data_IF_416897786692
#
_entry.id   IF_416897786692
#
_cell.length_a   1.000
_cell.length_b   1.000
_cell.length_c   1.000
_cell.angle_alpha   90.00
_cell.angle_beta   90.00
_cell.angle_gamma   90.00
#
_symmetry.space_group_name_H-M   'P 1'
#
loop_
_entity.id
_entity.type
_entity.pdbx_description
1 polymer ?
#
# COMPACT_ATOMS: atom_id res chain seq x y z
N UNK A 1 22.74 60.98 -104.51
CA UNK A 1 21.83 60.13 -102.75
C UNK A 1 22.03 59.08 -103.09
N UNK A 2 22.64 57.99 -102.76
CA UNK A 2 22.07 56.32 -102.37
C UNK A 2 22.07 56.36 -101.40
N UNK A 3 20.50 55.65 -101.31
CA UNK A 3 20.25 54.25 -99.78
C UNK A 3 20.35 53.54 -100.47
N UNK A 4 21.05 52.45 -99.71
CA UNK A 4 21.42 51.14 -99.36
C UNK A 4 20.53 50.62 -98.82
N UNK A 5 19.80 49.39 -100.07
CA UNK A 5 18.81 48.67 -99.16
C UNK A 5 19.63 47.48 -98.64
N UNK A 6 19.08 47.20 -97.37
CA UNK A 6 19.10 45.93 -96.58
C UNK A 6 19.09 44.38 -97.37
N UNK A 7 20.20 43.79 -97.48
CA UNK A 7 20.37 42.12 -97.92
C UNK A 7 19.67 41.72 -96.98
N UNK A 8 18.97 40.71 -97.09
CA UNK A 8 18.60 39.58 -96.37
C UNK A 8 19.59 38.40 -95.63
N UNK A 9 19.72 38.61 -94.88
CA UNK A 9 20.45 37.66 -93.89
C UNK A 9 20.23 35.89 -94.09
N UNK A 10 20.90 35.05 -94.96
CA UNK A 10 20.44 33.74 -94.75
C UNK A 10 20.75 33.38 -93.24
N UNK A 11 19.23 32.58 -93.14
CA UNK A 11 18.83 31.77 -91.79
C UNK A 11 19.54 30.59 -92.58
N UNK A 12 20.98 30.51 -91.87
CA UNK A 12 22.02 29.09 -91.80
C UNK A 12 20.92 27.76 -90.81
N UNK A 13 20.70 26.93 -91.34
CA UNK A 13 19.86 25.69 -90.84
C UNK A 13 20.88 25.17 -89.91
N UNK A 14 21.13 25.85 -88.51
CA UNK A 14 21.93 24.46 -87.77
C UNK A 14 20.55 24.71 -86.40
N UNK A 15 19.84 25.13 -86.69
CA UNK A 15 18.86 25.25 -85.25
C UNK A 15 18.40 23.76 -85.04
N UNK A 16 18.28 23.30 -86.32
CA UNK A 16 17.61 21.80 -86.21
C UNK A 16 18.46 20.91 -85.93
N UNK A 17 19.44 20.76 -85.99
CA UNK A 17 21.01 19.64 -85.00
C UNK A 17 20.79 19.81 -83.88
N UNK A 18 21.01 21.71 -83.52
CA UNK A 18 21.03 22.06 -82.06
C UNK A 18 20.25 21.84 -81.17
N UNK A 19 18.95 21.98 -81.74
CA UNK A 19 17.41 21.41 -81.25
C UNK A 19 17.92 19.84 -80.56
N UNK A 20 18.42 18.59 -81.77
CA UNK A 20 18.40 17.44 -81.31
C UNK A 20 19.14 17.11 -80.69
N UNK A 21 20.58 17.74 -80.80
CA UNK A 21 21.18 17.11 -79.13
C UNK A 21 21.25 17.44 -78.12
N UNK A 22 20.25 19.16 -77.98
CA UNK A 22 19.87 19.19 -77.12
C UNK A 22 18.55 18.48 -76.55
N UNK A 23 17.87 17.67 -76.48
CA UNK A 23 16.67 16.96 -76.85
C UNK A 23 17.37 15.83 -76.05
N UNK A 24 18.16 15.10 -77.04
CA UNK A 24 19.38 14.02 -76.78
C UNK A 24 19.72 13.93 -75.12
N UNK A 25 20.35 15.40 -74.84
CA UNK A 25 21.27 15.46 -73.77
C UNK A 25 20.13 15.85 -72.48
N UNK A 26 18.90 16.39 -72.87
CA UNK A 26 17.85 16.32 -71.65
C UNK A 26 17.05 14.92 -71.24
N UNK A 27 17.36 14.34 -72.62
CA UNK A 27 16.95 13.15 -71.95
C UNK A 27 17.37 12.35 -71.47
N UNK A 28 18.99 12.27 -71.49
CA UNK A 28 20.03 11.30 -70.65
C UNK A 28 19.80 12.24 -69.37
N UNK A 29 19.73 13.11 -69.34
CA UNK A 29 20.01 13.80 -67.80
C UNK A 29 18.21 13.64 -67.05
N UNK A 30 17.21 13.69 -68.02
CA UNK A 30 16.10 13.03 -67.32
C UNK A 30 15.92 11.37 -66.70
N UNK A 31 16.44 10.24 -67.53
CA UNK A 31 16.49 8.95 -67.22
C UNK A 31 17.63 8.81 -66.02
N UNK A 32 18.65 9.67 -65.75
CA UNK A 32 19.28 9.54 -64.52
C UNK A 32 18.40 10.44 -63.47
N UNK A 33 18.05 11.06 -63.74
CA UNK A 33 16.99 11.82 -62.11
C UNK A 33 16.05 10.82 -61.97
N UNK A 34 15.65 10.04 -62.54
CA UNK A 34 14.46 8.72 -62.62
C UNK A 34 15.03 7.98 -61.65
N UNK A 35 16.22 7.58 -61.78
CA UNK A 35 17.62 6.29 -61.33
C UNK A 35 18.31 6.67 -59.87
N UNK A 36 18.09 8.40 -59.62
CA UNK A 36 18.46 8.67 -58.41
C UNK A 36 16.90 8.37 -57.26
N UNK A 37 15.49 8.97 -58.25
CA UNK A 37 14.22 9.06 -57.62
C UNK A 37 14.02 8.13 -57.09
N UNK A 38 14.25 6.59 -57.42
CA UNK A 38 14.31 5.50 -57.42
C UNK A 38 14.88 4.93 -56.69
N UNK A 39 16.22 5.26 -56.31
CA UNK A 39 16.65 4.95 -55.34
C UNK A 39 16.93 5.62 -53.84
N UNK A 40 16.30 6.46 -54.04
CA UNK A 40 15.97 7.43 -52.87
C UNK A 40 14.54 6.69 -52.14
N UNK A 41 13.69 6.37 -52.97
CA UNK A 41 12.11 5.73 -52.78
C UNK A 41 12.76 4.44 -51.80
N UNK A 42 13.59 3.35 -52.86
CA UNK A 42 14.09 2.05 -52.25
C UNK A 42 14.61 1.95 -50.84
N UNK A 43 15.41 3.06 -50.47
CA UNK A 43 16.19 3.66 -48.89
C UNK A 43 15.59 4.10 -48.17
N UNK A 44 14.42 5.05 -48.16
CA UNK A 44 13.14 5.68 -47.64
C UNK A 44 12.22 4.46 -47.11
N UNK A 45 12.08 3.62 -47.56
CA UNK A 45 10.79 2.55 -47.49
C UNK A 45 11.75 1.49 -46.54
N UNK A 46 13.10 1.06 -46.73
CA UNK A 46 14.38 0.19 -46.01
C UNK A 46 14.67 0.68 -44.53
N UNK A 47 14.71 2.18 -44.57
CA UNK A 47 14.62 3.10 -43.41
C UNK A 47 13.45 3.04 -42.21
N UNK A 48 12.09 3.44 -43.46
CA UNK A 48 11.31 2.56 -42.73
C UNK A 48 11.19 1.12 -41.86
N UNK A 49 11.31 0.35 -42.65
CA UNK A 49 11.22 -1.06 -42.18
C UNK A 49 12.49 -1.59 -41.17
N UNK A 50 13.20 -1.20 -40.83
CA UNK A 50 14.29 -0.71 -39.86
C UNK A 50 13.92 -0.17 -38.98
N UNK A 51 13.15 0.81 -38.60
CA UNK A 51 12.42 1.64 -37.51
C UNK A 51 11.91 0.46 -37.02
N UNK A 52 10.57 -0.41 -37.36
CA UNK A 52 9.97 -0.85 -37.63
C UNK A 52 10.68 -1.91 -36.86
N UNK A 53 11.14 -2.75 -37.53
CA UNK A 53 11.97 -4.01 -36.79
C UNK A 53 12.79 -3.61 -35.63
N UNK A 54 13.16 -2.74 -35.28
CA UNK A 54 13.99 -1.79 -33.57
C UNK A 54 12.63 -1.80 -33.44
N UNK A 55 11.62 -1.64 -33.30
CA UNK A 55 10.02 -0.92 -32.48
C UNK A 55 9.47 -2.67 -32.17
N UNK A 56 9.80 -3.44 -33.23
CA UNK A 56 9.27 -4.92 -32.57
C UNK A 56 10.19 -5.18 -31.72
N UNK A 57 11.66 -5.36 -32.10
CA UNK A 57 12.27 -6.14 -31.29
C UNK A 57 12.43 -5.04 -29.96
N UNK A 58 12.66 -3.53 -29.56
CA UNK A 58 12.18 -3.12 -28.02
C UNK A 58 10.92 -3.42 -27.59
N UNK A 59 9.63 -3.51 -28.19
CA UNK A 59 8.75 -3.80 -27.46
C UNK A 59 8.67 -5.75 -26.98
N UNK A 60 9.00 -6.18 -27.54
CA UNK A 60 9.81 -7.91 -27.67
C UNK A 60 10.50 -7.57 -25.66
N UNK A 61 11.60 -6.67 -26.05
CA UNK A 61 12.50 -6.76 -24.82
C UNK A 61 11.91 -6.37 -23.80
N UNK A 62 10.73 -4.88 -23.74
CA UNK A 62 10.15 -4.55 -22.70
C UNK A 62 9.06 -5.51 -22.30
N UNK A 63 8.37 -6.17 -22.62
CA UNK A 63 7.57 -7.14 -22.38
C UNK A 63 7.96 -8.33 -21.76
N UNK A 64 9.13 -8.56 -21.72
CA UNK A 64 10.30 -9.31 -20.91
C UNK A 64 10.29 -8.46 -19.53
N UNK A 65 10.72 -7.35 -19.44
CA UNK A 65 10.80 -6.76 -18.29
C UNK A 65 9.84 -6.70 -17.70
N UNK A 66 8.74 -6.92 -18.06
CA UNK A 66 7.79 -6.73 -17.02
C UNK A 66 6.91 -7.91 -16.32
N UNK A 67 7.83 -8.52 -16.13
CA UNK A 67 7.40 -10.05 -15.10
C UNK A 67 6.81 -9.51 -14.26
N UNK A 68 5.78 -10.53 -13.31
CA UNK A 68 4.99 -10.15 -12.01
C UNK A 68 5.46 -10.94 -11.55
N UNK A 69 6.13 -12.34 -11.52
CA UNK A 69 6.89 -12.99 -10.21
C UNK A 69 7.93 -13.45 -10.56
N UNK A 70 9.05 -13.95 -9.65
CA UNK A 70 9.93 -15.05 -10.03
C UNK A 70 9.68 -16.52 -10.84
N UNK A 71 9.31 -16.60 -9.20
CA UNK A 71 8.29 -18.11 -10.05
C UNK A 71 6.99 -18.64 -10.95
N UNK A 72 7.21 -19.43 -11.43
CA UNK A 72 5.74 -19.77 -12.30
C UNK A 72 4.93 -19.68 -11.77
N UNK A 73 4.05 -18.44 -12.04
CA UNK A 73 2.42 -18.93 -11.35
C UNK A 73 1.25 -19.41 -12.42
N UNK A 74 0.76 -20.79 -12.15
CA UNK A 74 -0.40 -21.47 -12.71
C UNK A 74 -1.49 -20.60 -13.13
N UNK A 75 -1.99 -19.92 -12.27
CA UNK A 75 -2.87 -19.27 -12.82
C UNK A 75 -2.40 -17.57 -13.34
N UNK A 76 -1.57 -17.32 -14.35
CA UNK A 76 -1.06 -16.75 -14.97
C UNK A 76 0.32 -17.03 -15.82
N UNK A 77 0.22 -17.61 -16.69
CA UNK A 77 1.00 -18.26 -17.67
C UNK A 77 1.82 -17.13 -18.38
N UNK A 78 3.10 -17.23 -18.13
CA UNK A 78 3.81 -16.40 -19.29
C UNK A 78 3.89 -14.59 -18.84
N UNK A 79 3.55 -14.77 -17.48
CA UNK A 79 4.11 -13.70 -16.65
C UNK A 79 5.47 -13.74 -15.37
N UNK A 80 6.08 -14.84 -15.39
CA UNK A 80 7.29 -15.37 -14.26
C UNK A 80 8.27 -15.11 -15.34
N UNK A 81 9.84 -14.52 -14.48
CA UNK A 81 11.25 -14.60 -15.13
C UNK A 81 11.35 -15.93 -15.67
N UNK A 82 10.71 -17.01 -14.91
CA UNK A 82 11.36 -18.90 -15.28
C UNK A 82 10.32 -19.09 -16.45
N UNK A 83 9.35 -18.40 -16.90
CA UNK A 83 8.77 -18.51 -18.28
C UNK A 83 9.58 -17.77 -19.18
N UNK A 84 10.84 -17.02 -18.93
CA UNK A 84 11.39 -16.03 -20.01
C UNK A 84 12.16 -16.87 -20.59
N UNK A 85 11.69 -17.84 -21.98
CA UNK A 85 12.68 -19.32 -22.91
C UNK A 85 13.04 -18.60 -24.04
N UNK A 86 13.44 -19.34 -25.11
CA UNK A 86 13.53 -18.86 -26.30
C UNK A 86 12.32 -18.94 -27.01
N UNK A 87 12.17 -17.78 -28.00
CA UNK A 87 10.59 -17.95 -28.83
C UNK A 87 10.92 -17.37 -30.13
N UNK A 88 10.32 -18.05 -31.17
CA UNK A 88 10.26 -17.78 -32.35
C UNK A 88 8.74 -17.44 -33.03
N UNK A 89 8.60 -16.39 -33.48
CA UNK A 89 7.25 -15.68 -34.19
C UNK A 89 7.45 -15.53 -35.94
N UNK A 90 6.99 -16.49 -36.48
CA UNK A 90 6.58 -16.40 -37.86
C UNK A 90 5.77 -15.41 -38.49
N UNK A 91 5.86 -15.03 -39.51
CA UNK A 91 4.78 -14.21 -40.08
C UNK A 91 4.15 -12.99 -39.35
N UNK A 92 4.92 -12.19 -38.21
CA UNK A 92 4.30 -11.40 -37.43
C UNK A 92 4.52 -9.86 -37.94
N UNK A 93 3.32 -9.57 -38.32
CA UNK A 93 2.69 -7.94 -38.79
C UNK A 93 2.32 -7.17 -37.83
N UNK A 94 3.01 -5.84 -37.65
CA UNK A 94 2.46 -5.36 -36.66
C UNK A 94 1.46 -4.64 -36.72
N UNK A 95 0.25 -4.39 -35.49
CA UNK A 95 -0.92 -3.97 -35.61
C UNK A 95 -0.95 -2.08 -36.58
N UNK A 96 -0.21 -1.52 -36.11
CA UNK A 96 -0.11 0.00 -36.99
C UNK A 96 1.32 -0.52 -37.92
N UNK A 97 1.49 -1.49 -38.33
CA UNK A 97 2.50 -1.43 -39.47
C UNK A 97 2.35 -0.77 -40.45
N UNK A 98 3.85 0.33 -41.20
CA UNK A 98 3.70 0.64 -42.20
C UNK A 98 3.71 -0.10 -42.96
N UNK A 99 2.54 -0.28 -43.92
CA UNK A 99 3.48 -1.20 -45.39
C UNK A 99 2.96 -3.03 -45.10
N UNK A 100 3.05 -3.46 -46.48
CA UNK A 100 2.78 -5.09 -46.21
C UNK A 100 3.81 -6.32 -45.35
N UNK A 101 4.75 -5.48 -45.19
CA UNK A 101 6.13 -6.14 -44.50
C UNK A 101 5.71 -7.34 -43.16
N UNK A 102 6.03 -8.52 -43.70
CA UNK A 102 5.83 -9.70 -42.24
C UNK A 102 7.38 -9.82 -41.67
N UNK A 103 7.52 -9.71 -40.66
CA UNK A 103 8.70 -10.22 -39.79
C UNK A 103 8.46 -11.57 -38.86
N UNK A 104 10.34 -11.98 -38.95
CA UNK A 104 10.09 -13.07 -38.09
C UNK A 104 11.20 -12.69 -37.22
N UNK A 105 10.61 -12.90 -36.00
CA UNK A 105 11.36 -12.13 -34.44
C UNK A 105 11.91 -13.74 -34.05
N UNK A 106 12.81 -13.52 -33.67
CA UNK A 106 13.87 -15.19 -32.66
C UNK A 106 14.26 -14.17 -31.73
N UNK A 107 13.56 -14.33 -30.84
CA UNK A 107 14.38 -14.64 -29.30
C UNK A 107 14.98 -15.99 -28.83
N UNK A 108 16.46 -15.41 -28.63
CA UNK A 108 17.52 -16.11 -27.62
C UNK A 108 17.67 -15.63 -26.50
N UNK A 109 17.61 -16.89 -25.67
CA UNK A 109 17.70 -16.45 -23.59
C UNK A 109 18.75 -17.52 -23.77
N UNK A 110 19.61 -16.58 -22.80
CA UNK A 110 20.90 -17.70 -21.70
C UNK A 110 20.87 -16.98 -20.75
N UNK A 111 20.65 -18.24 -19.96
CA UNK A 111 21.16 -18.09 -18.08
C UNK A 111 22.98 -17.73 -18.01
N UNK A 112 22.78 -16.96 -17.34
CA UNK A 112 24.21 -16.46 -16.89
C UNK A 112 24.67 -17.30 -16.12
N UNK A 113 25.61 -18.17 -15.84
CA UNK A 113 26.01 -18.73 -14.20
C UNK A 113 26.37 -18.28 -12.87
N UNK A 114 25.81 -18.42 -12.14
CA UNK A 114 26.69 -18.13 -10.88
C UNK A 114 25.90 -16.70 -10.77
N UNK A 115 24.50 -16.10 -11.16
CA UNK A 115 24.06 -15.06 -10.97
C UNK A 115 22.26 -15.56 -11.48
N UNK A 116 21.72 -14.27 -10.87
CA UNK A 116 20.08 -14.62 -11.31
C UNK A 116 19.65 -13.63 -12.45
N UNK A 117 20.59 -13.63 -13.70
CA UNK A 117 20.43 -13.25 -14.68
C UNK A 117 20.62 -13.72 -16.08
N UNK A 118 19.27 -13.59 -16.89
CA UNK A 118 19.24 -13.98 -18.01
C UNK A 118 19.68 -12.72 -19.15
N UNK A 119 20.59 -13.25 -20.53
CA UNK A 119 20.72 -12.45 -21.30
C UNK A 119 19.99 -13.09 -22.49
N UNK A 120 19.64 -11.90 -23.20
CA UNK A 120 18.78 -11.96 -24.33
C UNK A 120 19.03 -11.35 -25.41
N UNK A 121 19.39 -12.13 -26.53
CA UNK A 121 19.17 -11.47 -28.11
C UNK A 121 17.75 -11.88 -28.81
N UNK A 122 17.09 -10.80 -28.91
CA UNK A 122 16.13 -10.56 -30.09
C UNK A 122 16.65 -9.89 -31.17
N UNK A 123 16.26 -10.86 -32.53
CA UNK A 123 16.61 -10.74 -33.81
C UNK A 123 15.26 -10.47 -34.57
N UNK A 124 14.93 -9.47 -35.10
CA UNK A 124 14.01 -9.22 -36.40
C UNK A 124 14.84 -9.03 -37.49
N UNK A 125 13.91 -10.07 -38.45
CA UNK A 125 14.28 -10.25 -40.16
C UNK A 125 13.29 -10.23 -40.65
N UNK A 126 13.75 -9.67 -41.59
CA UNK A 126 12.34 -9.38 -42.94
C UNK A 126 12.79 -10.10 -44.23
N UNK A 127 12.20 -9.71 -45.53
CA UNK A 127 12.90 -9.59 -46.89
C UNK A 127 12.51 -8.02 -47.42
N UNK A 128 13.18 -7.79 -47.92
CA UNK A 128 13.28 -5.76 -48.97
C UNK A 128 12.45 -6.52 -50.13
N UNK A 129 12.10 -5.41 -50.29
CA UNK A 129 11.33 -5.25 -52.22
C UNK A 129 12.55 -5.82 -53.09
N UNK A 130 13.61 -5.86 -52.67
CA UNK A 130 14.80 -6.12 -53.77
C UNK A 130 14.98 -7.65 -53.46
N UNK A 131 14.10 -8.52 -52.69
CA UNK A 131 14.14 -10.04 -52.34
C UNK A 131 15.86 -10.29 -51.69
N UNK A 132 15.91 -9.18 -50.77
CA UNK A 132 17.30 -9.38 -50.07
C UNK A 132 16.95 -9.13 -48.88
N UNK A 133 17.37 -10.14 -48.02
CA UNK A 133 17.18 -10.64 -46.12
C UNK A 133 18.02 -9.36 -45.65
N UNK A 134 16.94 -9.42 -44.42
CA UNK A 134 17.12 -7.97 -43.76
C UNK A 134 17.34 -8.21 -42.16
N UNK A 135 18.04 -7.47 -41.66
CA UNK A 135 17.77 -8.04 -40.21
C UNK A 135 18.49 -7.10 -38.95
N UNK A 136 17.55 -6.93 -37.65
CA UNK A 136 18.25 -6.18 -36.64
C UNK A 136 18.00 -7.33 -35.57
N UNK A 137 19.43 -6.53 -34.67
CA UNK A 137 19.13 -7.82 -33.63
C UNK A 137 19.91 -6.33 -32.23
N UNK A 138 18.86 -6.38 -30.96
CA UNK A 138 19.33 -6.17 -29.98
C UNK A 138 19.35 -7.17 -28.76
N UNK A 139 20.32 -6.47 -27.98
CA UNK A 139 21.09 -7.55 -26.61
C UNK A 139 20.35 -7.14 -25.68
N UNK A 140 19.87 -7.60 -24.25
CA UNK A 140 19.89 -6.69 -23.12
C UNK A 140 20.54 -8.32 -22.42
N UNK A 141 20.16 -7.53 -21.10
CA UNK A 141 20.31 -8.52 -19.74
C UNK A 141 18.78 -7.95 -18.75
N UNK A 142 18.31 -9.18 -18.41
CA UNK A 142 17.14 -9.17 -17.48
C UNK A 142 17.92 -9.60 -15.57
N UNK A 143 17.25 -9.00 -14.81
CA UNK A 143 17.84 -9.61 -13.59
C UNK A 143 16.44 -9.88 -13.25
N UNK A 144 16.50 -11.34 -12.44
CA UNK A 144 15.75 -12.04 -11.49
C UNK A 144 15.39 -11.49 -10.02
N UNK A 145 15.26 -10.07 -10.49
CA UNK A 145 14.73 -9.24 -9.30
C UNK A 145 13.44 -8.85 -9.11
N UNK A 146 12.23 -9.08 -8.76
CA UNK A 146 10.90 -8.69 -8.40
C UNK A 146 10.81 -7.61 -8.76
N UNK A 147 9.99 -7.12 -9.84
CA UNK A 147 9.41 -5.45 -10.01
C UNK A 147 8.94 -4.73 -9.15
N UNK A 148 8.73 -5.84 -8.23
CA UNK A 148 7.72 -5.10 -7.32
C UNK A 148 8.59 -4.32 -6.23
N UNK A 149 10.20 -5.13 -6.12
CA UNK A 149 11.14 -4.68 -5.24
C UNK A 149 11.28 -3.12 -5.22
N UNK A 150 11.93 -2.97 -7.12
CA UNK A 150 11.93 -1.61 -7.76
C UNK A 150 10.73 -0.18 -6.91
N UNK A 151 9.45 -1.13 -7.23
CA UNK A 151 8.94 0.07 -7.03
C UNK A 151 8.47 0.44 -5.76
N UNK A 152 8.68 -0.38 -5.05
CA UNK A 152 9.50 0.04 -3.36
C UNK A 152 10.21 1.20 -3.08
N UNK A 153 11.20 1.02 -4.12
CA UNK A 153 12.13 2.69 -4.06
C UNK A 153 11.37 4.10 -4.64
N UNK A 154 10.14 3.62 -5.27
CA UNK A 154 9.40 4.87 -5.49
C UNK A 154 7.96 5.15 -4.49
N UNK A 155 8.09 4.18 -3.80
CA UNK A 155 6.56 4.47 -2.83
C UNK A 155 7.29 5.07 -1.65
N UNK A 156 6.68 6.19 -1.52
CA UNK A 156 6.96 7.17 -0.33
C UNK A 156 7.48 6.52 1.04
N UNK A 157 7.68 6.43 2.12
CA UNK A 157 8.27 5.78 2.99
C UNK A 157 7.42 6.20 4.16
N UNK A 158 5.69 6.56 3.48
CA UNK A 158 5.10 6.96 4.45
C UNK A 158 4.43 5.93 5.34
N UNK A 159 4.58 4.76 5.08
CA UNK A 159 3.51 3.54 6.11
C UNK A 159 4.52 3.16 7.28
N UNK A 160 5.63 3.31 7.57
CA UNK A 160 6.79 2.89 8.62
C UNK A 160 5.96 3.89 9.90
N UNK A 161 6.48 2.84 11.23
CA UNK A 161 5.44 4.00 12.21
C UNK A 161 6.54 4.99 12.80
N UNK A 162 8.01 4.41 12.46
CA UNK A 162 9.12 5.97 12.87
C UNK A 162 9.03 7.15 11.71
N UNK A 163 8.49 6.64 10.58
CA UNK A 163 8.44 8.05 9.33
C UNK A 163 7.09 8.41 9.68
N UNK A 164 5.73 7.60 10.12
CA UNK A 164 4.78 8.73 10.19
C UNK A 164 5.16 9.64 11.51
N UNK A 165 5.57 9.17 12.20
CA UNK A 165 5.59 10.35 13.91
C UNK A 165 7.19 10.91 13.33
N UNK A 166 7.92 10.89 11.97
CA UNK A 166 8.69 12.25 11.99
C UNK A 166 10.21 11.97 12.82
N UNK A 167 10.18 10.65 13.06
CA UNK A 167 11.95 10.44 14.01
C UNK A 167 11.42 10.50 15.56
N UNK A 168 10.04 10.42 15.58
CA UNK A 168 9.39 11.02 17.25
C UNK A 168 9.08 9.24 17.50
N UNK A 169 8.55 9.08 19.13
CA UNK A 169 8.33 7.96 19.51
C UNK A 169 7.19 7.52 18.88
N UNK A 170 6.73 6.58 18.86
CA UNK A 170 5.85 5.92 17.90
C UNK A 170 4.67 5.85 18.81
N UNK A 171 4.52 6.42 20.06
CA UNK A 171 3.19 6.52 20.92
C UNK A 171 2.78 8.16 20.83
N UNK A 172 3.49 8.78 19.91
CA UNK A 172 2.86 10.17 19.88
C UNK A 172 2.15 10.24 18.88
N UNK A 173 0.92 11.13 18.76
CA UNK A 173 -0.32 10.85 17.94
C UNK A 173 0.42 12.16 16.64
N UNK A 174 0.18 11.74 15.22
CA UNK A 174 0.68 12.28 14.21
C UNK A 174 0.54 13.82 14.23
N UNK A 175 -0.78 14.06 14.71
CA UNK A 175 -1.50 15.21 14.68
C UNK A 175 -0.51 16.62 15.78
N UNK A 176 0.38 15.60 16.51
CA UNK A 176 1.20 16.49 17.76
C UNK A 176 2.00 17.42 16.90
N UNK A 177 2.24 18.99 17.89
CA UNK A 177 2.83 19.55 16.59
C UNK A 177 4.51 19.58 18.04
N UNK A 178 5.33 19.33 17.54
CA UNK A 178 6.77 19.80 17.73
C UNK A 178 7.14 20.77 17.97
N UNK A 179 7.63 20.86 19.41
CA UNK A 179 8.14 22.24 20.19
C UNK A 179 9.63 22.84 19.74
N UNK A 180 10.45 21.69 19.31
CA UNK A 180 11.40 21.72 19.15
C UNK A 180 12.91 21.75 20.11
N UNK A 181 11.75 21.35 21.23
CA UNK A 181 12.85 21.58 22.66
C UNK A 181 13.20 20.03 23.03
N UNK A 182 12.49 18.94 21.83
CA UNK A 182 12.42 17.48 22.52
C UNK A 182 11.34 17.36 23.14
N UNK A 183 10.29 17.53 22.86
CA UNK A 183 8.79 17.42 23.33
C UNK A 183 7.84 17.70 22.32
N UNK A 184 6.39 17.10 22.14
CA UNK A 184 5.54 17.63 21.04
C UNK A 184 4.20 17.66 21.58
N UNK A 185 3.77 18.84 21.53
CA UNK A 185 2.08 19.29 22.06
C UNK A 185 0.93 18.66 21.50
N UNK A 186 -0.01 18.03 21.89
CA UNK A 186 -0.60 17.82 21.33
C UNK A 186 -2.08 17.91 21.91
N UNK A 187 -3.20 18.91 21.22
CA UNK A 187 -4.67 19.12 22.57
C UNK A 187 -5.60 18.01 21.37
N UNK A 188 -6.15 17.50 22.29
CA UNK A 188 -7.15 16.46 21.96
C UNK A 188 -8.55 16.91 21.72
N UNK A 189 -8.69 16.31 20.62
CA UNK A 189 -9.56 16.66 19.77
C UNK A 189 -11.21 17.13 20.94
N UNK A 190 -11.65 18.23 20.63
CA UNK A 190 -12.85 18.63 21.63
C UNK A 190 -12.56 19.18 22.69
N UNK A 191 -11.32 19.03 23.46
CA UNK A 191 -10.63 19.37 24.53
C UNK A 191 -10.54 20.94 24.72
N UNK A 192 -10.81 21.57 25.56
CA UNK A 192 -10.71 23.16 26.06
C UNK A 192 -9.69 23.25 27.32
N UNK A 193 -8.60 24.05 27.01
CA UNK A 193 -7.87 24.40 28.32
C UNK A 193 -7.28 23.12 28.68
N UNK A 194 -6.95 21.94 27.81
CA UNK A 194 -6.10 20.99 28.07
C UNK A 194 -5.09 20.91 27.32
N UNK A 195 -3.64 20.94 27.62
CA UNK A 195 -2.31 20.01 26.81
C UNK A 195 -1.89 19.35 27.13
N UNK A 196 -1.08 18.32 26.04
CA UNK A 196 -0.76 16.94 26.28
C UNK A 196 0.67 17.23 25.60
N UNK A 197 1.61 16.52 26.97
CA UNK A 197 3.01 17.01 26.34
C UNK A 197 3.50 15.72 26.49
N UNK A 198 4.58 15.26 25.19
CA UNK A 198 5.07 13.96 25.10
C UNK A 198 6.52 14.26 25.08
N UNK A 199 7.28 13.60 25.72
CA UNK A 199 8.73 13.49 25.56
C UNK A 199 9.15 12.95 24.04
N UNK A 200 9.60 13.40 22.87
CA UNK A 200 10.45 13.08 21.79
C UNK A 200 10.41 11.68 21.48
N UNK A 201 11.26 11.47 22.47
CA UNK A 201 12.17 9.88 22.84
C UNK A 201 11.65 8.98 23.66
N UNK A 202 11.19 9.05 25.01
CA UNK A 202 10.68 8.56 25.51
C UNK A 202 8.95 7.90 25.29
N UNK A 203 8.12 8.75 24.27
CA UNK A 203 7.10 9.12 24.54
C UNK A 203 6.22 9.09 25.66
N UNK A 204 6.88 9.57 26.98
CA UNK A 204 6.28 9.75 27.95
C UNK A 204 4.97 11.08 28.22
N UNK A 205 3.67 10.44 28.56
CA UNK A 205 2.99 11.82 28.74
C UNK A 205 2.43 12.63 30.00
N UNK A 206 2.45 13.98 29.64
CA UNK A 206 1.86 14.63 30.92
C UNK A 206 0.73 15.90 30.35
N UNK A 207 -0.27 15.48 31.24
CA UNK A 207 -1.54 16.27 30.75
C UNK A 207 -1.48 17.31 31.47
N UNK A 208 -1.42 18.66 31.25
CA UNK A 208 -1.18 20.02 31.52
C UNK A 208 -3.12 20.88 31.81
N UNK A 209 -3.07 21.53 33.04
CA UNK A 209 -4.23 22.16 32.66
C UNK A 209 -3.82 23.80 31.63
N UNK A 210 -4.14 23.74 30.57
CA UNK A 210 -4.36 24.68 29.22
C UNK A 210 -2.44 24.70 28.66
N UNK A 211 -2.42 25.62 27.95
CA UNK A 211 -1.02 26.12 27.35
C UNK A 211 -0.01 26.46 28.40
N UNK A 212 0.85 25.63 28.59
CA UNK A 212 2.26 25.76 29.88
C UNK A 212 3.49 25.44 29.02
N UNK A 213 4.36 26.64 29.18
CA UNK A 213 5.71 26.42 29.13
C UNK A 213 6.48 25.72 29.54
N UNK A 214 5.91 25.64 31.06
CA UNK A 214 6.79 24.03 32.15
C UNK A 214 5.82 23.44 32.45
N UNK A 215 6.06 22.62 31.69
CA UNK A 215 5.02 20.78 31.62
C UNK A 215 5.10 20.08 32.55
N UNK A 216 6.61 20.31 33.35
CA UNK A 216 7.35 19.04 34.26
C UNK A 216 6.87 18.87 35.33
N UNK A 217 6.08 20.05 36.41
CA UNK A 217 4.85 20.11 37.00
C UNK A 217 3.17 19.15 36.77
N UNK A 218 3.14 19.09 35.67
CA UNK A 218 1.69 18.14 34.88
C UNK A 218 1.91 16.60 35.54
N UNK A 219 0.88 16.63 36.35
CA UNK A 219 0.74 14.80 36.47
C UNK A 219 0.86 13.61 34.99
N UNK A 220 1.61 12.47 35.55
CA UNK A 220 2.06 12.02 34.52
C UNK A 220 1.02 11.36 34.12
N UNK A 221 0.61 11.07 32.54
CA UNK A 221 -0.47 9.86 32.26
C UNK A 221 -0.02 8.75 31.03
N UNK A 222 -0.80 7.82 31.07
CA UNK A 222 -0.46 6.45 30.19
C UNK A 222 -1.32 7.25 29.10
N UNK A 223 -0.72 7.11 27.60
CA UNK A 223 -1.39 7.12 26.52
C UNK A 223 -2.44 5.85 26.58
N UNK A 224 -3.74 5.70 26.52
CA UNK A 224 -4.30 4.80 25.43
C UNK A 224 -5.29 5.30 24.39
N UNK A 225 -4.81 4.74 22.86
CA UNK A 225 -5.69 5.46 21.88
C UNK A 225 -5.80 4.16 20.47
N UNK A 226 -6.50 4.13 19.93
CA UNK A 226 -6.83 3.22 18.83
C UNK A 226 -8.45 3.80 18.06
N UNK A 227 -8.97 3.00 17.68
CA UNK A 227 -10.22 3.37 16.32
C UNK A 227 -11.32 2.80 16.82
N UNK A 228 -12.26 3.02 16.77
CA UNK A 228 -13.54 2.53 16.86
C UNK A 228 -14.45 2.56 15.54
N UNK A 229 -14.69 1.49 15.65
CA UNK A 229 -15.05 1.08 14.03
C UNK A 229 -16.70 0.32 14.27
N UNK A 230 -17.79 0.50 13.34
CA UNK A 230 -19.29 -0.38 13.61
C UNK A 230 -19.48 -1.53 12.37
N UNK A 231 -19.80 -2.21 12.54
CA UNK A 231 -20.40 -3.42 11.76
C UNK A 231 -21.79 -3.76 12.21
N UNK A 232 -22.61 -2.74 12.02
CA UNK A 232 -24.01 -2.81 12.30
C UNK A 232 -25.21 -3.51 11.09
N UNK A 233 -25.03 -4.39 10.92
CA UNK A 233 -25.66 -6.04 9.87
C UNK A 233 -26.80 -6.52 10.88
N UNK A 234 -27.35 -7.18 9.45
CA UNK A 234 -28.35 -8.74 10.57
C UNK A 234 -27.91 -9.96 10.50
N UNK A 235 -26.69 -9.82 9.81
CA UNK A 235 -25.65 -11.43 9.52
C UNK A 235 -25.04 -11.18 10.58
N UNK A 236 -24.00 -12.06 11.18
CA UNK A 236 -22.92 -12.34 12.33
C UNK A 236 -21.80 -12.26 11.41
N UNK A 237 -21.08 -11.30 12.10
CA UNK A 237 -19.79 -10.67 11.54
C UNK A 237 -18.67 -11.66 11.73
N UNK A 238 -18.02 -11.83 10.19
CA UNK A 238 -16.92 -12.30 9.96
C UNK A 238 -15.40 -12.09 10.41
N UNK A 239 -14.02 -12.79 10.49
CA UNK A 239 -13.14 -12.03 10.99
C UNK A 239 -12.77 -10.77 9.72
N UNK A 240 -13.51 -11.01 8.40
CA UNK A 240 -12.77 -10.16 7.50
C UNK A 240 -13.86 -9.05 7.60
N UNK A 241 -14.70 -8.95 8.37
CA UNK A 241 -15.72 -7.43 8.42
C UNK A 241 -14.89 -6.88 9.71
N UNK A 242 -14.40 -7.29 10.69
CA UNK A 242 -13.27 -6.82 11.67
C UNK A 242 -12.25 -5.58 10.82
N UNK A 243 -11.50 -6.42 9.67
CA UNK A 243 -10.56 -5.81 8.91
C UNK A 243 -11.37 -4.74 8.44
N UNK A 244 -12.66 -4.79 7.69
CA UNK A 244 -13.70 -4.27 6.88
C UNK A 244 -14.91 -4.22 7.48
N UNK A 245 -15.23 -3.10 8.39
CA UNK A 245 -16.70 -2.95 9.14
C UNK A 245 -17.22 -2.31 8.36
N UNK A 246 -18.51 -2.81 7.63
CA UNK A 246 -19.72 -1.65 7.25
C UNK A 246 -20.39 -1.88 8.18
N UNK A 247 -21.27 -0.15 8.27
CA UNK A 247 -21.94 0.41 9.57
C UNK A 247 -22.25 1.92 9.50
N UNK A 248 -23.14 2.15 9.76
CA UNK A 248 -23.26 3.57 10.05
C UNK A 248 -21.90 4.21 11.08
N UNK A 249 -21.99 4.97 11.20
CA UNK A 249 -20.13 5.51 12.45
C UNK A 249 -21.54 6.39 13.46
N UNK A 250 -20.93 5.99 14.60
CA UNK A 250 -21.51 6.44 15.87
C UNK A 250 -20.69 7.70 16.27
N UNK A 251 -20.58 8.99 16.37
CA UNK A 251 -20.03 9.51 17.97
C UNK A 251 -19.66 9.47 18.80
N UNK A 252 -18.47 9.10 19.67
CA UNK A 252 -18.79 9.25 20.67
C UNK A 252 -19.03 9.95 21.87
N UNK A 253 -19.58 10.12 23.14
CA UNK A 253 -19.35 10.99 23.90
C UNK A 253 -18.42 12.48 23.93
N UNK A 254 -19.03 13.45 24.31
CA UNK A 254 -18.35 14.60 24.15
C UNK A 254 -16.88 14.33 25.59
N UNK A 255 -15.65 14.37 24.90
CA UNK A 255 -14.60 14.65 25.78
C UNK A 255 -15.25 15.44 27.15
N UNK A 256 -14.50 14.91 28.32
CA UNK A 256 -13.51 13.50 28.61
C UNK A 256 -14.00 12.09 28.48
N UNK A 257 -15.50 12.19 28.37
CA UNK A 257 -16.08 10.94 28.66
C UNK A 257 -16.18 10.09 27.45
N UNK A 258 -15.64 10.67 26.08
CA UNK A 258 -15.52 9.18 25.33
C UNK A 258 -15.41 7.94 25.08
N UNK A 259 -14.80 7.56 26.24
CA UNK A 259 -14.71 5.90 26.79
C UNK A 259 -15.01 6.49 28.37
N UNK A 260 -15.59 5.18 28.89
CA UNK A 260 -15.98 5.23 30.07
C UNK A 260 -14.92 4.06 30.90
N UNK A 261 -14.04 5.02 31.71
CA UNK A 261 -13.04 3.71 32.79
C UNK A 261 -14.66 2.99 33.86
N UNK A 262 -13.93 1.62 33.91
CA UNK A 262 -14.77 0.93 34.64
C UNK A 262 -13.82 -0.71 35.52
N UNK A 263 -13.97 -0.59 36.69
CA UNK A 263 -13.67 -1.78 37.36
C UNK A 263 -12.25 -0.98 37.39
N UNK A 264 -11.50 0.03 38.13
CA UNK A 264 -10.39 0.84 38.39
C UNK A 264 -9.69 0.00 39.20
N UNK A 265 -8.30 0.05 38.51
CA UNK A 265 -7.21 -1.21 39.47
C UNK A 265 -6.07 0.41 40.05
N UNK A 266 -5.72 0.83 41.22
CA UNK A 266 -4.88 1.27 41.48
C UNK A 266 -5.44 2.81 42.01
N UNK A 267 -4.65 3.59 43.10
CA UNK A 267 -4.81 4.64 43.72
C UNK A 267 -5.03 5.82 42.53
N UNK A 268 -6.21 6.82 42.71
CA UNK A 268 -6.22 7.89 41.91
C UNK A 268 -6.41 8.13 40.26
N UNK A 269 -6.81 6.63 39.98
CA UNK A 269 -7.36 6.29 38.55
C UNK A 269 -8.14 7.13 38.32
N UNK A 270 -8.10 7.89 36.86
CA UNK A 270 -8.54 8.47 36.10
C UNK A 270 -8.86 8.51 34.65
N UNK A 271 -9.31 8.46 33.99
CA UNK A 271 -9.25 8.89 32.35
C UNK A 271 -9.92 8.82 31.53
N UNK A 272 -8.98 10.21 31.04
CA UNK A 272 -10.03 11.17 29.99
C UNK A 272 -9.79 11.20 28.70
N UNK A 273 -10.61 10.57 28.45
CA UNK A 273 -11.05 10.36 27.15
C UNK A 273 -11.39 11.28 25.95
N UNK A 274 -11.36 12.07 24.84
CA UNK A 274 -11.83 12.24 23.44
C UNK A 274 -11.46 11.77 21.98
N UNK A 275 -12.07 12.11 21.60
CA UNK A 275 -12.52 11.20 19.92
C UNK A 275 -12.82 12.28 19.19
N UNK A 276 -12.34 12.13 17.69
CA UNK A 276 -12.70 12.83 16.71
C UNK A 276 -13.83 11.32 15.23
N UNK A 277 -14.34 12.11 15.02
CA UNK A 277 -15.14 10.90 13.90
C UNK A 277 -14.06 11.42 12.35
N UNK A 278 -13.50 10.25 12.05
CA UNK A 278 -12.70 10.40 10.55
C UNK A 278 -12.90 9.57 9.55
N UNK A 279 -13.82 10.15 8.58
CA UNK A 279 -14.76 9.29 7.48
C UNK A 279 -15.39 7.83 8.22
N UNK A 280 -14.95 6.63 7.76
CA UNK A 280 -15.75 5.41 8.53
C UNK A 280 -15.69 5.10 9.87
N UNK A 281 -14.54 5.61 10.49
CA UNK A 281 -14.13 5.34 11.78
C UNK A 281 -13.95 6.39 12.80
N UNK A 282 -13.91 6.35 14.14
CA UNK A 282 -13.83 7.43 15.16
C UNK A 282 -12.61 6.47 15.79
N UNK A 283 -11.46 7.82 15.43
CA UNK A 283 -10.36 7.82 16.00
C UNK A 283 -10.48 8.57 17.79
N UNK A 284 -9.63 7.86 18.42
CA UNK A 284 -10.25 8.12 19.98
C UNK A 284 -8.64 8.39 21.07
N UNK A 285 -8.53 9.38 22.02
CA UNK A 285 -6.94 9.42 22.91
C UNK A 285 -8.02 9.32 24.07
N UNK A 286 -6.75 8.74 25.24
CA UNK A 286 -7.27 8.94 26.21
C UNK A 286 -6.35 8.55 27.14
N UNK A 287 -5.75 9.56 27.88
CA UNK A 287 -5.55 10.18 29.22
C UNK A 287 -5.65 9.50 30.50
N UNK A 288 -4.88 8.16 30.64
CA UNK A 288 -4.91 7.78 32.24
C UNK A 288 -4.07 8.44 33.08
N UNK A 289 -4.76 9.15 34.43
CA UNK A 289 -4.01 9.65 34.85
C UNK A 289 -4.30 8.07 36.21
N UNK A 290 -3.00 8.30 37.01
CA UNK A 290 -2.61 7.05 38.34
C UNK A 290 -1.59 8.00 39.21
N UNK A 291 -2.32 7.76 40.49
CA UNK A 291 -1.07 8.26 41.72
C UNK A 291 -0.13 6.97 42.43
N UNK A 292 -0.92 5.73 41.43
CA UNK A 292 0.11 4.39 41.66
C UNK A 292 1.35 3.84 41.11
N UNK A 293 2.38 4.01 41.51
CA UNK A 293 3.60 3.53 41.39
C UNK A 293 3.50 2.00 40.96
N UNK A 294 2.83 0.92 41.07
CA UNK A 294 2.47 0.22 40.21
C UNK A 294 1.90 -0.26 39.28
N UNK A 295 0.77 1.23 38.58
CA UNK A 295 0.38 1.29 37.42
C UNK A 295 -1.01 1.33 37.90
N UNK A 296 -1.87 1.01 36.80
CA UNK A 296 -2.92 1.07 36.22
C UNK A 296 -3.95 -0.09 35.74
N UNK A 297 -4.93 -0.21 36.29
CA UNK A 297 -5.88 -1.32 35.65
C UNK A 297 -7.03 -0.98 35.35
N UNK A 298 -7.92 -1.80 34.66
CA UNK A 298 -9.26 -1.50 34.63
C UNK A 298 -9.88 -1.91 33.46
N UNK A 299 -11.37 -1.50 32.61
CA UNK A 299 -11.34 -1.36 31.39
C UNK A 299 -12.19 -0.10 31.08
N UNK A 300 -11.58 0.13 29.38
CA UNK A 300 -12.35 1.31 28.96
C UNK A 300 -13.32 0.91 27.96
N UNK A 301 -14.39 1.50 28.58
CA UNK A 301 -15.85 0.88 27.34
C UNK A 301 -15.87 2.10 26.44
N UNK A 302 -16.42 2.06 25.43
CA UNK A 302 -16.52 2.83 24.39
C UNK A 302 -18.12 3.67 24.78
N UNK A 303 -18.06 4.43 24.64
CA UNK A 303 -19.72 5.54 24.79
C UNK A 303 -20.26 6.12 24.27
N UNK A 304 -20.58 5.30 22.57
CA UNK A 304 -21.44 5.69 21.41
C UNK A 304 -22.77 6.60 21.80
N UNK A 305 -23.24 7.46 21.24
CA UNK A 305 -24.22 8.27 21.07
C UNK A 305 -24.69 8.02 19.91
N UNK A 306 -26.49 8.12 20.03
CA UNK A 306 -27.23 8.50 18.83
C UNK A 306 -27.63 10.23 18.56
N UNK A 307 -28.34 9.89 17.43
CA UNK A 307 -28.13 11.72 17.16
C UNK A 307 -28.87 12.36 17.59
N UNK A 308 -29.57 12.03 18.60
CA UNK A 308 -30.36 12.73 20.13
C UNK A 308 -29.14 12.72 20.87
N UNK A 309 -28.60 12.54 20.75
CA UNK A 309 -27.05 13.02 21.86
C UNK A 309 -27.25 12.10 23.10
N UNK A 310 -28.10 10.46 23.28
CA UNK A 310 -28.12 9.55 24.21
C UNK A 310 -27.28 8.83 23.92
N UNK A 311 -26.95 8.09 25.21
CA UNK A 311 -25.91 6.64 24.53
C UNK A 311 -26.69 6.11 24.06
N UNK A 312 -25.83 4.80 23.12
CA UNK A 312 -26.82 3.75 22.88
C UNK A 312 -26.63 2.89 23.92
N UNK A 313 -27.05 2.06 23.65
CA UNK A 313 -27.26 0.74 25.29
C UNK A 313 -26.51 -0.32 24.34
N UNK A 314 -25.60 -0.96 25.39
CA UNK A 314 -24.88 -2.10 25.36
C UNK A 314 -25.81 -3.23 26.18
N UNK A 315 -25.38 -4.30 25.90
CA UNK A 315 -26.36 -5.56 26.03
C UNK A 315 -26.25 -6.78 25.28
N UNK A 316 -26.95 -7.94 25.30
CA UNK A 316 -26.88 -9.49 24.61
C UNK A 316 -28.11 -9.58 23.51
N UNK A 317 -28.87 -8.08 23.37
CA UNK A 317 -30.78 -8.00 22.52
C UNK A 317 -30.21 -7.65 21.51
N UNK A 318 -30.56 -7.77 20.43
CA UNK A 318 -31.15 -7.18 19.17
C UNK A 318 -30.96 -5.73 19.06
N UNK A 319 -31.64 -5.32 19.95
CA UNK A 319 -32.07 -4.02 20.15
C UNK A 319 -30.89 -3.27 21.06
N UNK A 320 -29.66 -3.58 20.92
CA UNK A 320 -28.49 -3.50 21.87
C UNK A 320 -27.61 -3.65 21.34
N UNK A 321 -26.64 -2.97 21.90
CA UNK A 321 -24.70 -3.13 21.01
C UNK A 321 -23.65 -3.49 22.38
N UNK A 322 -22.95 -4.17 21.44
CA UNK A 322 -21.44 -4.83 22.38
C UNK A 322 -20.07 -4.48 21.38
N UNK A 323 -19.33 -4.52 21.96
CA UNK A 323 -18.06 -3.59 21.71
C UNK A 323 -17.08 -4.56 21.98
N UNK A 324 -16.26 -5.10 21.06
CA UNK A 324 -15.75 -6.41 21.02
C UNK A 324 -14.22 -5.13 20.48
N UNK A 325 -13.25 -5.89 21.48
CA UNK A 325 -11.62 -5.02 20.61
C UNK A 325 -11.71 -5.88 19.65
N UNK A 326 -9.98 -5.27 18.81
CA UNK A 326 -9.86 -5.84 17.53
C UNK A 326 -8.53 -5.40 17.16
N UNK A 327 -7.32 -6.15 16.39
CA UNK A 327 -6.64 -5.99 15.91
C UNK A 327 -6.23 -7.13 14.26
N UNK A 328 -5.71 -6.32 13.81
CA UNK A 328 -5.51 -6.11 12.45
C UNK A 328 -4.30 -7.24 12.00
N UNK A 329 -3.35 -7.23 13.44
CA UNK A 329 -2.24 -7.88 13.15
C UNK A 329 -1.96 -9.47 13.63
N UNK A 330 -2.16 -10.03 12.32
CA UNK A 330 -2.34 -11.65 12.31
C UNK A 330 -0.67 -12.41 12.35
N UNK A 331 -0.53 -13.26 13.35
CA UNK A 331 0.99 -13.66 13.30
C UNK A 331 1.02 -14.92 12.22
N UNK A 332 2.06 -14.36 11.35
CA UNK A 332 2.42 -15.33 9.91
C UNK A 332 2.19 -16.76 10.33
N UNK A 333 2.90 -17.25 11.51
CA UNK A 333 2.31 -19.23 11.53
C UNK A 333 2.13 -19.06 13.42
N UNK A 334 1.39 -19.77 13.67
CA UNK A 334 1.23 -20.64 15.46
C UNK A 334 0.71 -21.60 14.92
N UNK A 335 1.91 -22.79 15.26
CA UNK A 335 1.46 -23.80 15.29
C UNK A 335 1.26 -24.10 17.07
N UNK A 336 0.28 -25.59 17.58
CA UNK A 336 0.60 -25.20 18.98
C UNK A 336 1.30 -25.90 20.00
N UNK A 337 3.27 -26.00 18.99
CA UNK A 337 3.94 -26.46 19.62
C UNK A 337 5.07 -25.16 19.93
N UNK A 338 4.71 -23.89 19.87
CA UNK A 338 5.92 -23.16 20.12
C UNK A 338 5.41 -22.08 20.97
N UNK A 339 6.13 -22.81 22.33
CA UNK A 339 5.84 -22.15 23.48
C UNK A 339 6.84 -20.61 23.65
N UNK A 340 7.02 -20.18 22.10
CA UNK A 340 8.25 -19.04 22.12
C UNK A 340 7.58 -18.06 20.68
N UNK A 341 6.74 -17.63 20.68
CA UNK A 341 6.51 -16.54 19.61
C UNK A 341 7.14 -15.86 18.78
N UNK A 342 7.65 -16.69 18.09
CA UNK A 342 8.29 -16.01 16.38
C UNK A 342 7.77 -14.80 15.81
N UNK A 343 7.46 -13.69 15.87
CA UNK A 343 6.95 -12.59 15.22
C UNK A 343 7.86 -11.63 15.21
N UNK A 344 7.74 -10.84 14.00
CA UNK A 344 9.04 -10.14 13.77
C UNK A 344 9.09 -8.74 14.80
N UNK A 345 8.88 -8.67 15.85
CA UNK A 345 9.25 -7.89 17.42
C UNK A 345 8.96 -8.65 18.34
N UNK A 346 10.49 -8.58 18.89
CA UNK A 346 10.49 -9.71 20.04
C UNK A 346 10.16 -9.19 22.02
N UNK A 347 9.44 -7.28 21.24
CA UNK A 347 8.59 -6.75 22.67
C UNK A 347 7.15 -6.81 22.61
N UNK A 348 6.95 -7.47 21.72
CA UNK A 348 5.33 -7.39 21.37
C UNK A 348 4.90 -8.56 22.20
N UNK A 349 4.09 -8.89 23.02
CA UNK A 349 3.27 -9.59 23.83
C UNK A 349 2.24 -9.62 23.09
N UNK A 350 2.20 -11.14 22.15
CA UNK A 350 0.81 -11.65 21.01
C UNK A 350 -0.13 -12.50 22.42
N UNK A 351 -1.21 -12.26 22.66
CA UNK A 351 -2.10 -12.79 23.55
C UNK A 351 -3.20 -12.91 22.41
N UNK A 352 -3.23 -14.33 21.45
CA UNK A 352 -4.57 -14.92 21.28
C UNK A 352 -5.73 -14.09 21.56
N UNK A 353 -6.89 -13.97 20.56
CA UNK A 353 -8.02 -13.31 20.82
C UNK A 353 -9.30 -13.42 21.61
N UNK A 354 -9.30 -15.20 21.71
CA UNK A 354 -9.75 -15.46 23.26
C UNK A 354 -9.62 -15.30 24.25
N UNK A 355 -8.11 -15.29 24.58
CA UNK A 355 -7.19 -15.81 25.58
C UNK A 355 -6.74 -14.25 26.40
N UNK A 356 -7.44 -12.75 25.41
CA UNK A 356 -7.39 -11.47 25.87
C UNK A 356 -8.27 -11.29 27.09
N UNK A 357 -7.55 -10.38 27.92
CA UNK A 357 -8.21 -10.69 29.50
C UNK A 357 -9.06 -9.10 28.95
N UNK A 358 -10.23 -9.15 29.68
CA UNK A 358 -11.35 -8.09 29.81
C UNK A 358 -11.01 -6.52 30.34
N UNK A 359 -9.72 -6.98 31.00
CA UNK A 359 -9.30 -5.48 31.86
C UNK A 359 -7.77 -5.33 31.38
N UNK A 360 -7.42 -4.17 31.05
CA UNK A 360 -6.02 -3.58 30.77
C UNK A 360 -4.95 -4.20 32.19
N UNK A 361 -4.64 -5.50 31.31
CA UNK A 361 -3.25 -5.87 32.71
C UNK A 361 -1.81 -6.18 31.89
N UNK A 362 -0.63 -6.11 32.55
CA UNK A 362 0.16 -6.63 31.34
C UNK A 362 0.43 -8.02 31.82
N UNK A 363 0.02 -8.69 32.74
CA UNK A 363 0.14 -9.67 32.78
C UNK A 363 -1.06 -10.64 32.67
N UNK A 364 -0.72 -11.73 31.88
CA UNK A 364 -1.95 -12.74 31.88
C UNK A 364 -3.04 -13.47 32.89
N UNK A 365 -3.95 -13.36 33.32
CA UNK A 365 -4.67 -14.28 34.19
C UNK A 365 -4.03 -16.09 34.36
N UNK A 366 -3.63 -16.44 35.57
CA UNK A 366 -3.03 -17.62 35.68
C UNK A 366 -3.89 -18.86 35.36
N UNK A 367 -5.03 -18.52 34.99
CA UNK A 367 -6.00 -19.34 35.47
C UNK A 367 -7.41 -19.28 34.88
N UNK A 368 -8.33 -19.47 33.83
CA UNK A 368 -9.70 -19.70 33.49
C UNK A 368 -10.31 -18.90 35.11
N UNK A 369 -10.01 -19.29 35.61
CA UNK A 369 -11.01 -18.63 37.32
C UNK A 369 -10.61 -18.25 37.53
N UNK A 370 -9.47 -16.86 36.96
CA UNK A 370 -8.89 -15.62 37.19
C UNK A 370 -9.67 -14.46 36.09
N UNK A 371 -10.28 -15.39 35.03
CA UNK A 371 -10.46 -14.83 34.06
C UNK A 371 -11.98 -13.32 34.50
N UNK A 372 -11.54 -12.23 34.60
CA UNK A 372 -12.32 -11.13 35.07
C UNK A 372 -11.86 -10.52 36.47
N UNK A 373 -11.03 -10.77 37.44
CA UNK A 373 -10.22 -10.62 38.14
C UNK A 373 -9.73 -9.15 38.54
N UNK A 374 -9.44 -8.36 39.21
CA UNK A 374 -9.03 -7.05 38.97
C UNK A 374 -7.75 -7.91 38.86
N UNK A 375 -6.40 -6.73 37.98
CA UNK A 375 -5.19 -7.18 38.09
C UNK A 375 -4.32 -7.45 39.31
N UNK A 376 -4.43 -9.09 39.01
CA UNK A 376 -3.68 -9.78 39.97
C UNK A 376 -2.02 -9.64 39.39
N UNK A 377 -1.69 -9.28 38.49
CA UNK A 377 -0.08 -9.10 38.25
C UNK A 377 0.59 -7.69 37.82
N UNK A 378 0.86 -7.41 37.21
CA UNK A 378 1.98 -6.56 36.71
C UNK A 378 0.69 -5.33 36.18
N UNK A 379 0.52 -3.82 36.46
CA UNK A 379 -0.30 -3.19 35.70
C UNK A 379 0.03 -2.37 34.54
N UNK A 380 -0.35 -1.34 34.07
CA UNK A 380 -0.38 -0.77 33.05
C UNK A 380 1.05 0.27 33.44
N UNK A 381 1.87 0.81 33.01
CA UNK A 381 2.52 1.93 33.00
C UNK A 381 3.21 2.71 31.68
N UNK A 382 2.84 1.53 30.24
CA UNK A 382 3.42 2.22 29.33
C UNK A 382 2.07 2.63 28.66
N UNK A 383 2.18 3.43 27.22
CA UNK A 383 1.29 3.70 26.42
C UNK A 383 1.30 3.07 25.51
N UNK A 384 -0.55 2.74 25.30
CA UNK A 384 -0.91 1.87 24.78
C UNK A 384 -1.77 2.49 23.26
N UNK A 385 -1.11 1.72 22.53
CA UNK A 385 -1.40 2.29 21.18
C UNK A 385 -2.08 1.24 20.76
N UNK A 386 -3.24 1.30 19.01
CA UNK A 386 -3.42 0.44 18.28
C UNK A 386 -4.53 -0.44 19.19
N UNK A 387 -5.54 -0.18 20.31
CA UNK A 387 -6.38 -0.31 21.15
C UNK A 387 -7.71 -0.08 20.64
N UNK A 388 -8.07 -0.87 19.05
CA UNK A 388 -9.14 -0.96 18.33
C UNK A 388 -10.62 -1.44 19.17
N UNK A 389 -11.96 -0.88 18.74
CA UNK A 389 -12.62 -1.32 19.20
C UNK A 389 -13.72 -1.44 17.87
N UNK A 390 -14.47 -2.74 17.61
CA UNK A 390 -15.46 -3.22 16.61
C UNK A 390 -16.56 -2.75 17.50
N UNK A 391 -17.41 -2.59 17.42
CA UNK A 391 -18.93 -2.28 17.49
C UNK A 391 -19.90 -2.51 16.96
N UNK A 392 -20.78 -3.95 17.30
CA UNK A 392 -22.01 -4.87 16.55
C UNK A 392 -22.72 -5.22 17.26
N UNK A 393 -23.88 -5.67 16.99
CA UNK A 393 -25.41 -5.85 17.52
C UNK A 393 -25.20 -6.84 18.52
N UNK A 394 -25.64 -6.77 19.77
CA UNK A 394 -25.88 -7.08 20.89
C UNK A 394 -25.79 -8.57 20.89
N UNK A 395 -26.78 -9.32 19.97
CA UNK A 395 -27.18 -11.04 19.54
C UNK A 395 -26.34 -11.77 18.97
N UNK A 396 -25.43 -10.49 18.45
CA UNK A 396 -24.06 -11.43 17.96
C UNK A 396 -22.80 -11.75 18.31
N UNK A 397 -22.17 -12.45 18.24
CA UNK A 397 -20.78 -12.83 18.44
C UNK A 397 -19.52 -11.99 18.22
N UNK A 398 -18.72 -11.58 18.97
CA UNK A 398 -17.38 -11.09 18.41
C UNK A 398 -16.73 -12.10 17.59
N UNK A 399 -16.32 -11.71 16.42
CA UNK A 399 -15.38 -12.05 15.28
C UNK A 399 -14.46 -12.54 15.86
N UNK A 400 -14.03 -13.79 15.89
CA UNK A 400 -12.83 -14.34 15.88
C UNK A 400 -11.82 -14.48 14.62
N UNK A 401 -10.00 -14.56 15.30
CA UNK A 401 -9.45 -15.15 13.91
C UNK A 401 -9.31 -16.40 13.46
N UNK A 402 -10.46 -17.24 14.02
CA UNK A 402 -10.87 -18.54 13.64
C UNK A 402 -12.29 -18.48 13.29
N UNK A 403 -12.44 -17.79 11.33
CA UNK A 403 -13.70 -18.29 11.24
C UNK A 403 -13.92 -19.75 10.36
N UNK A 404 -12.72 -20.23 10.13
CA UNK A 404 -12.33 -21.90 9.29
C UNK A 404 -12.58 -23.05 9.62
N UNK A 405 -13.04 -22.99 11.28
CA UNK A 405 -13.86 -24.56 12.07
C UNK A 405 -15.07 -24.96 12.18
N UNK A 406 -15.87 -25.14 11.60
CA UNK A 406 -17.57 -25.75 11.33
C UNK A 406 -17.15 -26.56 12.65
N UNK A 407 -16.58 -27.30 13.07
CA UNK A 407 -16.28 -28.54 13.57
C UNK A 407 -16.26 -28.51 15.24
N UNK A 408 -15.53 -26.95 15.52
CA UNK A 408 -15.47 -27.26 17.20
C UNK A 408 -16.71 -26.27 17.63
N UNK A 409 -17.91 -27.10 18.65
CA UNK A 409 -18.92 -26.70 19.13
C UNK A 409 -18.63 -25.76 20.58
N UNK A 410 -17.32 -25.99 20.64
CA UNK A 410 -16.67 -25.05 22.47
C UNK A 410 -16.28 -23.39 21.90
N UNK A 411 -16.90 -22.95 20.26
CA UNK A 411 -17.16 -21.85 20.15
C UNK A 411 -18.25 -21.27 20.80
N UNK A 412 -18.67 -22.66 20.69
CA UNK A 412 -20.14 -21.69 20.80
C UNK A 412 -20.95 -21.95 22.38
N UNK A 413 -19.76 -22.48 23.01
CA UNK A 413 -19.82 -22.46 24.67
C UNK A 413 -20.04 -21.56 26.05
N UNK A 414 -19.49 -20.46 25.36
CA UNK A 414 -19.51 -19.29 26.31
C UNK A 414 -21.23 -18.61 26.59
N UNK A 415 -21.75 -19.18 26.96
CA UNK A 415 -23.41 -19.06 27.54
C UNK A 415 -23.18 -17.86 29.08
N UNK A 416 -22.20 -17.27 29.28
CA UNK A 416 -22.01 -16.49 30.18
C UNK A 416 -22.82 -15.47 30.49
N UNK A 417 -23.72 -15.15 31.06
CA UNK A 417 -24.78 -14.18 30.70
C UNK A 417 -24.42 -12.35 31.89
N UNK A 418 -22.87 -12.11 31.16
CA UNK A 418 -22.38 -11.09 31.73
C UNK A 418 -22.10 -9.78 30.74
N UNK A 419 -22.72 -9.03 30.60
CA UNK A 419 -22.01 -7.64 29.73
C UNK A 419 -20.73 -7.67 29.11
N UNK A 420 -20.09 -8.82 28.80
CA UNK A 420 -18.86 -8.63 28.75
C UNK A 420 -18.05 -9.02 27.18
N UNK A 421 -17.03 -7.98 27.15
CA UNK A 421 -16.68 -8.11 25.94
C UNK A 421 -15.25 -9.10 25.88
N UNK A 422 -15.60 -10.09 25.13
CA UNK A 422 -14.55 -10.89 24.74
C UNK A 422 -13.87 -10.28 23.62
N UNK A 423 -12.71 -10.13 23.25
CA UNK A 423 -11.70 -10.04 21.89
C UNK A 423 -11.58 -9.22 22.06
N UNK A 424 -9.76 -9.37 21.53
CA UNK A 424 -8.53 -8.19 20.86
C UNK A 424 -8.39 -7.49 20.87
N UNK A 425 -6.42 -7.07 21.94
CA UNK A 425 -5.83 -6.08 21.26
C UNK A 425 -4.32 -6.56 21.30
N UNK A 426 -3.78 -5.95 20.28
CA UNK A 426 -1.94 -6.11 20.85
C UNK A 426 -1.67 -5.19 21.66
N UNK A 427 -1.13 -5.41 22.57
CA UNK A 427 -0.78 -3.84 23.98
C UNK A 427 0.75 -4.25 22.97
N UNK A 428 0.52 -3.18 21.77
CA UNK A 428 2.23 -2.14 21.30
C UNK A 428 2.92 -1.66 22.61
N UNK A 429 3.43 -2.12 23.09
CA UNK A 429 4.24 -1.15 24.12
C UNK A 429 5.98 -0.25 23.03
N UNK A 430 5.11 0.64 22.99
CA UNK A 430 6.70 0.81 22.51
C UNK A 430 7.96 0.91 23.30
N UNK A 431 9.00 0.12 23.43
CA UNK A 431 10.26 0.65 24.10
C UNK A 431 10.56 2.15 24.64
N UNK A 432 11.52 2.60 25.88
CA UNK A 432 11.59 3.47 25.99
C UNK A 432 12.52 4.21 25.41
#
# INVERSE_FOLDING_TARGET
MRHPTPRPARTRGVSLVEALVALAVMSIGMLALVGVQSTMRLNSDLAKQRTEATRIASEEIEQLRSFASLEVDIARPGTSYDEIVDRVVEGYVPPDGIGNTTYRVVRTVRDLPGSPQKVLSVQVQWTDRTDLRQRVTLDSVINGTAPTLGALLVVPHRDSATSRNRGRHISIPEGAVDLGDGYSRFVPPGATGVGWYFNNLSGVLRVCAGDVTDYTTCPLATLVSGTVQYHIGDSQPTAENAEKPLGPVFALRGGPNALALADAVGTGVDARCYSVVVETRVVYFCAVLTSDAAGWGGRLNPVPMDAAGEPLEFGHVASSFKSCRYTTDVPTAENEATTSVTEADLHAQYTRNANHPLKYCLERPRNPAEAGSACTGSRVKTNLINQNFLIIRGDHFCPTENADDPVDPKAAQFTDNRNQIFVNTRQHQPTP
#
